data_IF_700276332129
#
_entry.id   IF_700276332129
#
_cell.length_a   1.000
_cell.length_b   1.000
_cell.length_c   1.000
_cell.angle_alpha   90.00
_cell.angle_beta   90.00
_cell.angle_gamma   90.00
#
_symmetry.space_group_name_H-M   'P 1'
#
loop_
_entity.id
_entity.type
_entity.pdbx_description
1 polymer ?
#
# COMPACT_ATOMS: atom_id res chain seq x y z
N UNK A 1 9.15 14.14 -0.77
CA UNK A 1 9.11 13.42 0.03
C UNK A 1 8.92 12.07 -0.94
N UNK A 2 9.88 11.34 -1.02
CA UNK A 2 9.25 10.33 -2.44
C UNK A 2 8.48 9.16 -1.53
N UNK A 3 7.46 8.75 -2.41
CA UNK A 3 5.87 7.89 -2.23
C UNK A 3 6.39 6.72 -1.50
N UNK A 4 7.38 5.79 -2.03
CA UNK A 4 7.49 4.76 -1.59
C UNK A 4 8.33 5.55 -0.05
N UNK A 5 9.52 6.17 -0.19
CA UNK A 5 9.99 6.40 1.73
C UNK A 5 8.70 7.06 2.52
N UNK A 6 7.09 7.37 2.27
CA UNK A 6 6.35 7.54 3.18
C UNK A 6 6.13 5.95 3.32
N UNK A 7 5.75 5.35 2.22
CA UNK A 7 4.83 4.35 2.49
C UNK A 7 6.15 3.32 3.37
N UNK A 8 7.37 2.98 3.11
CA UNK A 8 7.99 2.29 3.98
C UNK A 8 7.55 2.96 5.67
N UNK A 9 7.50 4.37 5.97
CA UNK A 9 7.69 4.58 7.08
C UNK A 9 6.18 4.60 7.76
N UNK A 10 5.19 4.20 7.22
CA UNK A 10 3.40 4.26 7.28
C UNK A 10 4.28 2.67 7.54
N UNK A 11 4.08 1.87 6.98
CA UNK A 11 4.57 -0.03 7.22
C UNK A 11 4.99 -0.57 8.23
N UNK A 12 6.46 0.38 8.81
CA UNK A 12 7.20 0.04 9.57
C UNK A 12 6.07 0.10 11.44
N UNK A 13 5.85 1.45 10.67
CA UNK A 13 4.69 2.04 11.77
C UNK A 13 3.69 0.99 12.12
N UNK A 14 3.15 0.32 11.47
CA UNK A 14 2.15 -0.36 11.78
C UNK A 14 2.38 -1.99 12.26
N UNK A 15 3.52 -2.25 12.12
CA UNK A 15 4.27 -3.56 12.48
C UNK A 15 4.91 -3.91 14.38
N UNK A 16 3.72 -3.90 14.68
CA UNK A 16 3.69 -4.37 16.03
C UNK A 16 4.05 -5.42 16.87
N UNK A 17 4.43 -6.76 15.79
CA UNK A 17 4.82 -8.07 16.73
C UNK A 17 3.35 -8.94 16.19
N UNK A 18 1.71 -9.08 15.79
CA UNK A 18 1.06 -9.53 15.74
C UNK A 18 0.16 -8.77 14.41
N UNK A 19 0.06 -7.80 14.08
CA UNK A 19 -0.45 -7.19 12.53
C UNK A 19 0.18 -7.86 11.31
N UNK A 20 1.56 -8.29 11.09
CA UNK A 20 2.12 -8.52 10.43
C UNK A 20 1.85 -9.94 9.94
N UNK A 21 1.82 -10.88 10.74
CA UNK A 21 1.63 -12.34 10.61
C UNK A 21 0.01 -12.62 10.20
N UNK A 22 -0.78 -11.86 10.24
CA UNK A 22 -2.31 -12.18 9.87
C UNK A 22 -2.39 -11.03 8.50
N UNK A 23 -2.03 -9.79 8.64
CA UNK A 23 -2.69 -9.55 7.23
C UNK A 23 -0.95 -8.53 6.49
N UNK A 24 -0.18 -9.20 6.36
CA UNK A 24 0.94 -9.10 5.19
C UNK A 24 0.50 -8.51 4.14
N UNK A 25 0.53 -7.40 3.61
CA UNK A 25 0.03 -7.20 1.95
C UNK A 25 0.35 -8.09 1.06
N UNK A 26 -0.55 -8.92 0.17
CA UNK A 26 0.01 -9.47 -0.98
C UNK A 26 0.32 -8.51 -1.82
N UNK A 27 1.88 -8.26 -1.96
CA UNK A 27 2.41 -7.59 -2.95
C UNK A 27 2.33 -8.66 -4.43
N UNK A 28 1.25 -8.33 -5.37
CA UNK A 28 1.08 -9.33 -6.90
C UNK A 28 1.40 -8.57 -7.88
N UNK A 29 2.70 -9.23 -8.68
CA UNK A 29 2.90 -9.11 -10.16
C UNK A 29 1.64 -8.64 -10.91
N UNK A 30 1.39 -7.87 -11.82
CA UNK A 30 0.31 -7.82 -12.82
C UNK A 30 1.06 -8.16 -14.07
N UNK A 31 0.56 -9.04 -14.60
CA UNK A 31 1.18 -9.70 -16.25
C UNK A 31 1.59 -8.41 -16.92
N UNK A 32 1.18 -7.06 -17.01
CA UNK A 32 1.57 -5.39 -17.64
C UNK A 32 2.63 -4.75 -16.36
N UNK A 33 4.13 -4.36 -16.75
CA UNK A 33 4.74 -3.99 -16.12
C UNK A 33 4.13 -3.63 -14.54
N UNK A 34 3.41 -4.18 -13.60
CA UNK A 34 3.35 -3.22 -12.85
C UNK A 34 2.89 -4.23 -11.53
N UNK A 35 3.03 -3.38 -10.50
CA UNK A 35 2.67 -4.40 -9.03
C UNK A 35 1.09 -3.68 -8.72
N UNK A 36 0.39 -4.66 -7.59
CA UNK A 36 -0.81 -4.27 -7.09
C UNK A 36 -0.39 -4.38 -5.76
N UNK A 37 -0.91 -3.82 -4.93
CA UNK A 37 -0.58 -3.93 -3.10
C UNK A 37 -2.25 -3.91 -2.84
N UNK A 38 -2.73 -4.37 -1.88
CA UNK A 38 -3.89 -5.01 -1.28
C UNK A 38 -3.71 -4.85 0.40
N UNK A 39 -3.85 -3.44 0.93
CA UNK A 39 -3.63 -3.60 2.72
C UNK A 39 -5.18 -3.76 3.29
N UNK A 40 -4.89 -4.48 4.18
CA UNK A 40 -6.13 -4.32 4.78
C UNK A 40 -6.18 -3.46 6.06
N UNK A 41 -6.77 -2.31 6.57
CA UNK A 41 -6.77 -1.33 7.19
C UNK A 41 -7.05 -1.99 8.93
N UNK A 42 -7.74 -2.91 9.01
CA UNK A 42 -7.80 -3.74 10.56
C UNK A 42 -6.69 -3.78 11.33
N UNK A 43 -6.82 -3.46 12.70
CA UNK A 43 -5.24 -3.79 13.34
C UNK A 43 -4.59 -2.26 13.27
N UNK A 44 -4.56 -1.30 12.14
CA UNK A 44 -3.84 -0.31 12.28
C UNK A 44 -4.26 1.14 12.53
N UNK A 45 -3.81 2.70 12.53
CA UNK A 45 -4.00 3.72 12.85
C UNK A 45 -5.32 4.10 11.59
N UNK A 46 -5.60 3.85 10.89
CA UNK A 46 -7.13 3.80 9.44
C UNK A 46 -8.19 2.46 9.87
N UNK A 47 -8.12 1.80 11.21
CA UNK A 47 -9.64 0.51 11.43
C UNK A 47 -10.67 1.37 11.23
N UNK A 48 -11.61 0.95 11.21
CA UNK A 48 -12.68 2.04 11.48
C UNK A 48 -13.14 3.32 10.89
N UNK A 49 -12.30 3.72 9.83
CA UNK A 49 -11.88 4.63 8.71
C UNK A 49 -13.09 4.43 7.13
N UNK A 50 -13.87 5.22 6.96
CA UNK A 50 -14.31 4.79 6.11
C UNK A 50 -13.22 6.22 4.52
N UNK A 51 -12.84 5.86 3.93
CA UNK A 51 -11.73 6.34 2.97
C UNK A 51 -12.86 6.35 1.48
N UNK A 52 -13.26 7.77 0.91
CA UNK A 52 -13.17 7.89 -0.56
C UNK A 52 -12.08 6.97 -1.30
N UNK A 53 -12.42 6.12 -2.45
CA UNK A 53 -12.07 5.85 -3.35
C UNK A 53 -11.32 6.61 -4.39
N UNK A 54 -9.77 7.01 -4.16
CA UNK A 54 -9.15 8.12 -5.26
C UNK A 54 -8.72 7.23 -6.49
N UNK A 55 -8.66 7.32 -7.51
CA UNK A 55 -7.74 6.70 -8.43
C UNK A 55 -7.33 7.71 -9.55
N UNK A 56 -5.75 7.56 -9.40
CA UNK A 56 -4.71 8.41 -10.19
C UNK A 56 -4.32 7.53 -11.09
N UNK A 57 -4.29 7.92 -12.55
CA UNK A 57 -4.11 7.51 -13.73
C UNK A 57 -2.92 8.66 -14.01
N UNK A 58 -1.59 7.98 -13.41
CA UNK A 58 -0.52 8.84 -14.07
C UNK A 58 -0.30 8.64 -15.13
N UNK A 59 -0.17 9.28 -16.06
CA UNK A 59 -0.01 9.23 -17.86
C UNK A 59 1.45 8.76 -17.77
N UNK A 60 1.99 7.77 -17.26
CA UNK A 60 3.61 7.92 -17.71
C UNK A 60 4.17 8.25 -19.22
N UNK A 61 4.33 9.15 -19.43
CA UNK A 61 5.55 9.43 -20.28
C UNK A 61 6.56 8.61 -20.60
N UNK A 62 5.90 7.32 -21.23
CA UNK A 62 7.42 6.28 -21.33
C UNK A 62 8.26 6.34 -22.27
N UNK A 63 9.38 7.36 -21.37
CA UNK A 63 10.58 7.50 -21.75
C UNK A 63 11.61 6.22 -21.13
N UNK A 64 11.33 5.02 -21.77
CA UNK A 64 12.48 3.64 -21.44
C UNK A 64 13.41 3.90 -21.97
#
# INVERSE_FOLDING_TARGET
MDVLGWFSRWYEAQCDGDWERGFGPPISTVDKPGWSLKIDPAGTDCDGRTLERITHNYEHEADW
#
